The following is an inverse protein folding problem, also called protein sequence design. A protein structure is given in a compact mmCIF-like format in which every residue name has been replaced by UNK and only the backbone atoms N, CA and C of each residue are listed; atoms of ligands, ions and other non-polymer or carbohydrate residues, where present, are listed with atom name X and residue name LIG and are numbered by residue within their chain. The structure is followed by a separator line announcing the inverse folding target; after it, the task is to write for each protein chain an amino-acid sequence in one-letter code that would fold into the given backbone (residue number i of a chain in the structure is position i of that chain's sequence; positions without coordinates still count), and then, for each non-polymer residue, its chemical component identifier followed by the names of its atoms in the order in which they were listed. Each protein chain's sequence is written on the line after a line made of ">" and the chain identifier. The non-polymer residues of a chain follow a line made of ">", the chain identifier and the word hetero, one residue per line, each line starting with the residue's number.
data_IF_563439950485
#
_entry.id   IF_563439950485
#
_cell.length_a   1.000
_cell.length_b   1.000
_cell.length_c   1.000
_cell.angle_alpha   90.00
_cell.angle_beta   90.00
_cell.angle_gamma   90.00
#
_symmetry.space_group_name_H-M   'P 1'
#
loop_
_entity.id
_entity.type
_entity.pdbx_description
1 polymer ?
#
# COMPACT_ATOMS: atom_id res chain seq x y z
N UNK A 1 49.59 -6.44 -5.58
CA UNK A 1 48.29 -6.09 -5.57
C UNK A 1 47.04 -6.33 -6.74
N UNK A 2 47.93 -6.19 -7.98
CA UNK A 2 47.07 -6.76 -9.36
C UNK A 2 46.98 -8.13 -9.45
N UNK A 3 47.55 -8.78 -8.91
CA UNK A 3 47.26 -10.56 -9.76
C UNK A 3 46.58 -11.00 -7.91
N UNK A 4 46.12 -10.39 -6.72
CA UNK A 4 45.38 -10.47 -5.94
C UNK A 4 44.01 -10.18 -6.29
N UNK A 5 43.78 -8.82 -7.03
CA UNK A 5 42.57 -8.13 -7.39
C UNK A 5 42.07 -9.57 -8.56
N UNK A 6 42.85 -9.83 -9.19
CA UNK A 6 42.49 -10.71 -10.81
C UNK A 6 42.14 -12.13 -9.65
N UNK A 7 42.98 -12.65 -9.16
CA UNK A 7 42.34 -13.98 -8.44
C UNK A 7 40.97 -13.60 -7.33
N UNK A 8 40.79 -12.66 -6.59
CA UNK A 8 39.61 -12.12 -6.14
C UNK A 8 38.39 -12.34 -7.07
N UNK A 9 38.79 -11.68 -8.51
CA UNK A 9 37.88 -11.16 -9.41
C UNK A 9 37.45 -12.71 -9.54
N UNK A 10 38.07 -13.25 -10.00
CA UNK A 10 38.34 -15.11 -10.71
C UNK A 10 37.13 -15.58 -9.42
N UNK A 11 37.76 -15.75 -8.54
CA UNK A 11 36.97 -16.48 -7.61
C UNK A 11 35.33 -16.51 -7.20
N UNK A 12 35.30 -14.82 -7.25
CA UNK A 12 33.54 -14.14 -7.48
C UNK A 12 33.12 -14.84 -8.93
N UNK A 13 33.70 -14.51 -10.02
CA UNK A 13 32.83 -15.13 -11.13
C UNK A 13 32.90 -16.60 -11.19
N UNK A 14 34.03 -17.51 -10.54
CA UNK A 14 33.67 -19.03 -10.31
C UNK A 14 32.62 -19.11 -9.28
N UNK A 15 32.41 -18.90 -8.18
CA UNK A 15 31.36 -19.09 -7.19
C UNK A 15 29.58 -18.22 -7.79
N UNK A 16 29.77 -16.86 -8.51
CA UNK A 16 28.23 -16.67 -9.44
C UNK A 16 28.21 -18.13 -10.09
N UNK A 17 29.13 -18.36 -10.93
CA UNK A 17 29.24 -19.16 -12.14
C UNK A 17 27.78 -20.81 -11.38
N UNK A 18 28.92 -21.06 -10.10
CA UNK A 18 28.46 -22.28 -9.44
C UNK A 18 27.17 -21.98 -9.23
N UNK A 19 26.81 -21.07 -8.24
CA UNK A 19 25.57 -20.80 -7.79
C UNK A 19 24.35 -20.93 -8.47
N UNK A 20 24.79 -20.00 -10.07
CA UNK A 20 23.79 -19.89 -11.19
C UNK A 20 23.47 -21.69 -11.48
N UNK A 21 24.71 -22.44 -11.67
CA UNK A 21 24.41 -23.52 -12.22
C UNK A 21 23.88 -24.45 -11.40
N UNK A 22 24.66 -24.42 -9.69
CA UNK A 22 22.90 -24.89 -8.80
C UNK A 22 21.84 -24.65 -9.07
N UNK A 23 21.44 -23.43 -9.13
CA UNK A 23 19.74 -22.92 -8.98
C UNK A 23 19.19 -23.27 -10.14
N UNK A 24 20.36 -23.50 -11.34
CA UNK A 24 19.56 -24.55 -12.54
C UNK A 24 19.02 -25.82 -12.50
N UNK A 25 19.68 -26.48 -11.31
CA UNK A 25 20.54 -27.86 -11.36
C UNK A 25 18.63 -27.67 -10.67
N UNK A 26 18.66 -27.29 -9.55
CA UNK A 26 17.57 -27.56 -8.58
C UNK A 26 15.95 -27.32 -9.53
N UNK A 27 15.82 -26.13 -10.27
CA UNK A 27 14.56 -25.78 -10.74
C UNK A 27 14.42 -27.00 -12.08
N UNK A 28 15.27 -27.69 -12.62
CA UNK A 28 15.57 -28.34 -13.52
C UNK A 28 14.91 -30.02 -13.06
N UNK A 29 15.86 -30.10 -12.43
CA UNK A 29 15.36 -31.86 -11.82
C UNK A 29 14.84 -31.67 -10.40
N UNK A 30 14.97 -30.76 -9.13
CA UNK A 30 14.50 -30.96 -8.43
C UNK A 30 12.77 -30.26 -8.23
N UNK A 31 12.55 -29.17 -9.12
CA UNK A 31 11.26 -28.54 -9.61
C UNK A 31 11.14 -27.19 -8.38
N UNK A 32 12.13 -27.58 -7.23
CA UNK A 32 12.05 -26.24 -6.37
C UNK A 32 12.66 -25.30 -7.34
N UNK A 33 12.14 -24.09 -6.14
CA UNK A 33 11.87 -22.48 -6.57
C UNK A 33 11.68 -22.56 -8.24
N UNK A 34 10.65 -23.56 -8.58
CA UNK A 34 9.61 -23.03 -9.95
C UNK A 34 8.35 -21.74 -9.38
N UNK A 35 8.41 -20.95 -10.13
CA UNK A 35 7.17 -19.48 -10.09
C UNK A 35 6.26 -20.12 -10.78
N UNK A 36 5.25 -20.34 -10.15
CA UNK A 36 4.13 -20.56 -11.15
C UNK A 36 3.29 -19.23 -11.84
N UNK A 37 3.32 -19.54 -12.75
CA UNK A 37 2.33 -18.07 -13.31
C UNK A 37 1.09 -18.66 -14.24
N UNK A 38 0.18 -17.59 -14.08
CA UNK A 38 -1.06 -18.13 -15.09
C UNK A 38 -1.15 -16.84 -16.36
N UNK A 39 -1.36 -17.35 -17.43
CA UNK A 39 -1.24 -16.79 -18.88
C UNK A 39 -2.65 -16.62 -19.50
N UNK A 40 -3.38 -15.67 -19.61
CA UNK A 40 -4.65 -15.38 -20.66
C UNK A 40 -4.35 -16.30 -21.66
N UNK A 41 -5.27 -16.95 -21.99
CA UNK A 41 -5.42 -17.73 -23.36
C UNK A 41 -5.83 -17.03 -24.53
N UNK A 42 -4.71 -16.41 -25.44
CA UNK A 42 -4.86 -15.85 -26.88
C UNK A 42 -3.67 -15.65 -27.12
N UNK A 43 -3.89 -15.19 -29.02
CA UNK A 43 -2.95 -15.25 -29.77
C UNK A 43 -1.17 -15.08 -29.12
N UNK A 44 -1.70 -13.80 -28.42
CA UNK A 44 -0.34 -12.87 -27.86
C UNK A 44 0.19 -13.76 -26.87
N UNK A 45 -0.85 -14.40 -26.16
CA UNK A 45 -0.32 -15.35 -25.08
C UNK A 45 0.38 -16.67 -24.78
N UNK A 46 -0.49 -17.08 -26.17
CA UNK A 46 -0.15 -18.29 -26.97
C UNK A 46 1.45 -18.41 -27.07
N UNK A 47 1.46 -17.58 -28.16
CA UNK A 47 2.88 -16.79 -28.47
C UNK A 47 4.13 -16.64 -27.04
N UNK A 48 3.58 -16.23 -25.84
CA UNK A 48 4.30 -15.92 -24.67
C UNK A 48 4.66 -17.58 -24.30
N UNK A 49 3.58 -18.04 -23.80
CA UNK A 49 4.02 -19.55 -23.51
C UNK A 49 4.75 -20.25 -24.50
N UNK A 50 4.95 -20.61 -25.48
CA UNK A 50 5.83 -20.55 -26.48
C UNK A 50 7.63 -19.89 -26.16
N UNK A 51 7.59 -18.65 -26.36
CA UNK A 51 8.62 -18.23 -25.58
C UNK A 51 9.35 -18.24 -24.58
N UNK A 52 8.15 -18.66 -23.53
CA UNK A 52 8.71 -19.29 -21.97
C UNK A 52 9.32 -20.97 -22.39
N UNK A 53 8.82 -21.43 -22.94
CA UNK A 53 9.14 -22.69 -23.32
C UNK A 53 10.60 -22.99 -23.65
N UNK A 54 10.83 -22.04 -25.03
CA UNK A 54 12.05 -22.35 -25.55
C UNK A 54 13.05 -21.69 -24.75
N UNK A 55 12.89 -21.17 -23.87
CA UNK A 55 13.61 -20.44 -22.86
C UNK A 55 14.12 -21.37 -22.23
N UNK A 56 14.54 -22.70 -22.22
CA UNK A 56 14.53 -23.90 -21.15
C UNK A 56 15.22 -23.78 -19.96
N UNK A 57 15.16 -22.29 -19.58
CA UNK A 57 16.07 -22.35 -18.57
C UNK A 57 15.23 -21.58 -17.22
N UNK A 58 13.95 -21.28 -17.58
CA UNK A 58 13.59 -19.94 -16.80
C UNK A 58 12.67 -20.57 -15.31
N UNK A 59 12.48 -21.88 -14.92
CA UNK A 59 11.49 -22.62 -14.04
C UNK A 59 10.28 -21.87 -13.69
N UNK A 60 9.86 -21.64 -14.79
CA UNK A 60 8.28 -21.66 -14.83
C UNK A 60 7.26 -22.69 -15.03
N UNK A 61 6.32 -22.75 -13.95
CA UNK A 61 5.08 -23.29 -14.28
C UNK A 61 3.67 -22.81 -15.01
N UNK A 62 3.86 -23.30 -15.97
CA UNK A 62 2.90 -22.25 -17.15
C UNK A 62 1.16 -22.89 -16.66
N UNK A 63 0.19 -21.86 -16.09
CA UNK A 63 -1.14 -22.41 -16.06
C UNK A 63 -1.92 -20.99 -17.24
N UNK A 64 -2.17 -21.59 -18.04
CA UNK A 64 -3.33 -21.69 -19.18
C UNK A 64 -4.72 -21.46 -18.92
N UNK A 65 -5.24 -20.19 -18.88
CA UNK A 65 -6.32 -20.00 -18.37
C UNK A 65 -7.44 -19.54 -19.77
N UNK A 66 -8.55 -19.71 -19.59
CA UNK A 66 -9.44 -19.60 -20.99
C UNK A 66 -10.05 -17.74 -20.39
N UNK A 67 -10.41 -17.16 -21.77
CA UNK A 67 -11.12 -15.73 -21.46
C UNK A 67 -12.00 -16.18 -20.91
N UNK A 68 -13.03 -16.91 -20.91
CA UNK A 68 -14.20 -16.81 -19.83
C UNK A 68 -13.56 -16.87 -18.42
N UNK A 69 -13.08 -17.30 -17.68
CA UNK A 69 -12.13 -17.12 -16.08
C UNK A 69 -12.03 -15.51 -16.16
N UNK A 70 -11.82 -14.71 -16.82
CA UNK A 70 -11.53 -13.35 -16.78
C UNK A 70 -12.25 -12.22 -16.87
N UNK A 71 -13.44 -12.99 -16.89
CA UNK A 71 -14.50 -12.37 -16.75
C UNK A 71 -15.13 -11.49 -15.26
N UNK A 72 -16.13 -10.13 -15.41
CA UNK A 72 -15.79 -9.96 -13.66
C UNK A 72 -17.11 -11.49 -12.96
N UNK A 73 -18.01 -11.70 -13.82
CA UNK A 73 -18.76 -12.67 -13.73
C UNK A 73 -18.46 -13.70 -12.72
N UNK A 74 -17.30 -13.81 -13.33
CA UNK A 74 -16.18 -15.58 -12.73
C UNK A 74 -14.81 -14.83 -11.37
N UNK A 75 -15.05 -13.80 -11.08
CA UNK A 75 -13.48 -13.37 -10.15
C UNK A 75 -13.37 -13.80 -9.26
N UNK A 76 -14.46 -14.45 -8.68
CA UNK A 76 -14.40 -15.91 -7.57
C UNK A 76 -13.98 -16.95 -8.01
N UNK A 77 -14.44 -17.48 -8.92
CA UNK A 77 -13.31 -18.70 -9.84
C UNK A 77 -12.00 -18.34 -10.14
N UNK A 78 -11.50 -17.06 -10.20
CA UNK A 78 -10.03 -16.84 -10.78
C UNK A 78 -9.30 -16.77 -9.60
N UNK A 79 -9.87 -16.15 -8.59
CA UNK A 79 -9.45 -15.94 -6.67
C UNK A 79 -8.74 -17.58 -6.87
N UNK A 80 -10.02 -18.75 -6.54
CA UNK A 80 -9.57 -19.69 -6.22
C UNK A 80 -8.36 -20.65 -6.98
N UNK A 81 -8.73 -20.35 -8.78
CA UNK A 81 -7.45 -20.78 -9.67
C UNK A 81 -5.93 -20.42 -9.02
N UNK A 82 -6.20 -19.13 -8.61
CA UNK A 82 -4.54 -18.32 -8.21
C UNK A 82 -4.41 -18.83 -6.96
N UNK A 83 -4.88 -19.05 -5.72
CA UNK A 83 -4.94 -19.58 -4.32
C UNK A 83 -4.36 -21.17 -4.51
N UNK A 84 -5.06 -22.25 -5.37
CA UNK A 84 -5.19 -23.56 -5.71
C UNK A 84 -3.69 -23.69 -6.62
N UNK A 85 -3.61 -22.85 -7.30
CA UNK A 85 -2.18 -23.56 -8.07
C UNK A 85 -0.90 -22.66 -7.78
N UNK A 86 -1.34 -21.65 -6.61
CA UNK A 86 -0.31 -20.68 -5.51
C UNK A 86 0.31 -20.22 -6.83
N UNK A 87 -0.19 -18.98 -7.55
CA UNK A 87 0.22 -18.59 -8.92
C UNK A 87 0.93 -17.36 -8.28
N UNK A 88 1.93 -16.86 -8.61
CA UNK A 88 2.72 -15.87 -8.16
C UNK A 88 2.65 -14.72 -9.52
N UNK A 89 2.67 -14.69 -10.31
CA UNK A 89 2.13 -13.63 -11.52
C UNK A 89 1.37 -14.23 -12.99
N UNK A 90 0.67 -12.89 -12.70
CA UNK A 90 -0.51 -13.38 -13.68
C UNK A 90 -0.36 -12.50 -15.15
N UNK A 91 -0.17 -12.74 -15.84
CA UNK A 91 0.68 -12.37 -17.52
C UNK A 91 -1.10 -12.26 -18.80
N UNK A 92 -1.22 -11.00 -19.07
CA UNK A 92 -2.39 -10.60 -19.57
C UNK A 92 -1.98 -9.76 -20.51
N UNK A 93 -2.88 -10.08 -22.15
CA UNK A 93 -2.22 -9.39 -23.38
C UNK A 93 -2.75 -7.49 -22.89
N UNK A 94 -1.77 -6.59 -23.27
CA UNK A 94 -2.08 -5.42 -23.00
C UNK A 94 -3.18 -5.01 -23.70
N UNK A 95 -3.88 -5.52 -24.98
CA UNK A 95 -4.85 -5.12 -25.90
C UNK A 95 -5.97 -5.18 -24.84
N UNK A 96 -5.92 -6.61 -23.95
CA UNK A 96 -7.38 -7.05 -23.09
C UNK A 96 -7.26 -6.09 -21.92
N UNK A 97 -6.26 -5.91 -21.26
CA UNK A 97 -6.17 -5.60 -19.75
C UNK A 97 -6.81 -4.31 -20.24
N UNK A 98 -6.91 -3.39 -21.05
CA UNK A 98 -7.23 -2.01 -21.25
C UNK A 98 -8.61 -2.09 -22.09
N UNK A 99 -9.10 -2.99 -22.23
CA UNK A 99 -10.74 -2.66 -22.75
C UNK A 99 -11.58 -2.65 -21.99
N UNK A 100 -12.97 -2.38 -22.03
CA UNK A 100 -13.96 -2.28 -21.29
C UNK A 100 -14.03 -3.85 -20.19
N UNK A 101 -14.21 -4.78 -20.95
CA UNK A 101 -14.10 -6.14 -20.41
C UNK A 101 -12.94 -6.35 -19.66
N UNK A 102 -11.82 -5.23 -19.51
CA UNK A 102 -10.50 -6.33 -18.86
C UNK A 102 -10.50 -5.38 -17.72
N UNK A 103 -11.02 -4.39 -17.53
CA UNK A 103 -10.64 -3.18 -16.36
C UNK A 103 -10.58 -4.01 -15.09
N UNK A 104 -11.62 -4.80 -14.65
CA UNK A 104 -11.34 -5.80 -13.51
C UNK A 104 -9.94 -6.70 -13.51
N UNK A 105 -9.39 -6.91 -14.44
CA UNK A 105 -8.34 -7.65 -14.56
C UNK A 105 -6.92 -6.77 -14.18
N UNK A 106 -7.26 -5.39 -14.16
CA UNK A 106 -6.22 -4.40 -13.56
C UNK A 106 -6.53 -4.37 -12.29
N UNK A 107 -8.06 -4.12 -11.55
CA UNK A 107 -7.97 -4.34 -10.18
C UNK A 107 -7.57 -6.07 -9.51
N UNK A 108 -7.13 -6.46 -10.11
CA UNK A 108 -6.20 -7.52 -9.15
C UNK A 108 -4.71 -7.12 -9.28
N UNK A 109 -4.67 -6.78 -9.78
CA UNK A 109 -3.08 -5.60 -9.51
C UNK A 109 -2.84 -4.87 -8.36
N UNK A 110 -4.06 -4.93 -7.75
CA UNK A 110 -4.41 -3.54 -6.60
C UNK A 110 -5.00 -5.00 -5.19
N UNK A 111 -5.28 -5.56 -5.43
CA UNK A 111 -6.17 -6.54 -4.46
C UNK A 111 -4.87 -7.43 -4.01
N UNK A 112 -3.63 -7.76 -4.53
CA UNK A 112 -3.21 -8.80 -4.62
C UNK A 112 -1.41 -8.89 -4.25
N UNK A 113 -0.91 -9.75 -3.73
CA UNK A 113 0.46 -10.06 -3.39
C UNK A 113 0.63 -10.68 -4.82
N UNK A 114 -0.34 -10.94 -5.90
CA UNK A 114 0.23 -11.62 -7.27
C UNK A 114 1.11 -10.24 -8.32
N UNK A 115 2.02 -10.33 -8.46
CA UNK A 115 2.34 -9.21 -10.11
C UNK A 115 1.70 -9.55 -11.24
N UNK A 116 1.41 -8.33 -11.77
CA UNK A 116 0.21 -8.65 -12.75
C UNK A 116 1.13 -8.07 -13.72
N UNK A 117 1.67 -8.79 -14.92
CA UNK A 117 2.24 -8.21 -15.86
C UNK A 117 1.45 -8.20 -17.23
N UNK A 118 1.90 -7.06 -17.93
CA UNK A 118 0.64 -7.16 -19.73
C UNK A 118 1.81 -7.26 -20.16
N UNK A 119 1.48 -8.35 -21.64
CA UNK A 119 2.47 -8.93 -22.34
C UNK A 119 2.22 -8.18 -23.85
N UNK A 120 2.27 -7.32 -24.19
CA UNK A 120 3.03 -6.71 -25.16
C UNK A 120 3.09 -7.31 -26.54
N UNK A 121 3.06 -7.23 -28.16
CA UNK A 121 3.16 -7.20 -29.13
C UNK A 121 4.15 -5.98 -29.66
N UNK A 122 5.14 -6.60 -30.53
CA UNK A 122 6.06 -5.57 -30.90
C UNK A 122 5.84 -4.09 -31.18
N UNK A 123 4.51 -4.09 -31.79
CA UNK A 123 4.28 -2.97 -32.58
C UNK A 123 3.41 -2.27 -31.22
N UNK A 124 3.01 -2.24 -30.10
CA UNK A 124 2.61 -1.86 -28.92
C UNK A 124 3.08 -1.15 -27.78
N UNK A 125 4.22 -0.88 -28.17
CA UNK A 125 5.35 -0.60 -27.05
C UNK A 125 5.35 1.24 -27.19
N UNK A 126 4.76 2.10 -26.96
CA UNK A 126 5.13 3.37 -26.29
C UNK A 126 5.78 3.42 -24.96
N UNK A 127 6.95 3.60 -25.11
CA UNK A 127 8.29 4.43 -23.76
C UNK A 127 7.99 4.51 -22.72
N UNK A 128 8.73 4.32 -21.57
CA UNK A 128 9.23 4.68 -20.68
C UNK A 128 8.89 3.55 -19.45
N UNK A 129 7.96 2.51 -20.15
CA UNK A 129 8.65 1.11 -18.54
C UNK A 129 9.38 0.36 -19.01
N UNK A 130 10.18 -0.44 -17.76
CA UNK A 130 11.19 -1.23 -17.99
C UNK A 130 10.43 -2.81 -18.14
N UNK A 131 10.83 -3.12 -19.85
CA UNK A 131 10.34 -4.38 -20.08
C UNK A 131 11.11 -5.24 -20.02
N UNK A 132 10.86 -6.07 -19.69
CA UNK A 132 11.65 -7.73 -19.63
C UNK A 132 11.10 -8.12 -21.04
N UNK A 133 11.78 -9.10 -21.50
CA UNK A 133 11.73 -9.60 -22.99
C UNK A 133 12.17 -11.49 -22.40
N UNK A 134 10.91 -12.10 -23.36
CA UNK A 134 10.95 -13.78 -23.28
C UNK A 134 10.89 -13.78 -24.65
N UNK A 135 12.34 -14.03 -25.18
CA UNK A 135 12.17 -14.55 -26.24
C UNK A 135 12.00 -13.06 -27.27
N UNK A 136 11.17 -13.12 -28.51
CA UNK A 136 10.33 -12.22 -28.90
C UNK A 136 9.38 -11.68 -28.64
N UNK A 137 8.83 -11.71 -26.92
CA UNK A 137 7.93 -11.12 -26.57
C UNK A 137 8.18 -10.25 -24.90
N UNK A 138 7.89 -9.10 -25.05
CA UNK A 138 8.01 -7.95 -24.27
C UNK A 138 7.04 -8.09 -23.13
N UNK A 139 7.09 -8.22 -21.62
CA UNK A 139 6.26 -7.72 -20.53
C UNK A 139 6.52 -6.78 -20.25
N UNK A 140 5.61 -6.11 -19.41
CA UNK A 140 5.52 -4.76 -18.56
C UNK A 140 4.77 -5.17 -17.09
N UNK A 141 5.75 -5.14 -16.36
CA UNK A 141 4.76 -5.36 -14.78
C UNK A 141 4.35 -3.94 -14.91
N UNK A 142 2.76 -4.29 -14.82
CA UNK A 142 1.75 -3.40 -14.17
C UNK A 142 2.01 -2.79 -13.00
N UNK A 143 2.71 -1.20 -12.34
CA UNK A 143 2.37 -1.09 -11.38
C UNK A 143 1.89 -0.25 -10.81
N UNK A 144 0.73 -0.64 -9.65
CA UNK A 144 -0.47 0.42 -8.97
C UNK A 144 0.67 1.58 -8.34
N UNK A 145 1.71 1.23 -7.96
CA UNK A 145 2.18 2.35 -6.92
C UNK A 145 3.69 2.63 -7.09
N UNK A 146 4.21 3.59 -6.91
CA UNK A 146 6.08 3.72 -6.99
C UNK A 146 6.13 3.09 -5.98
N UNK A 147 5.79 2.70 -4.54
CA UNK A 147 6.19 2.15 -3.41
C UNK A 147 6.20 0.86 -4.27
N UNK A 148 5.80 0.23 -4.80
CA UNK A 148 5.92 -1.19 -5.46
C UNK A 148 7.66 -1.28 -6.48
N UNK A 149 8.39 -0.39 -5.93
CA UNK A 149 10.32 -0.94 -6.17
C UNK A 149 10.57 -0.64 -4.57
N UNK A 150 11.18 -1.69 -4.60
CA UNK A 150 11.61 -2.06 -3.38
C UNK A 150 12.29 -1.01 -2.68
N UNK A 151 13.31 -0.18 -3.34
CA UNK A 151 13.81 1.02 -2.95
C UNK A 151 13.19 2.11 -2.61
N UNK A 152 12.08 2.30 -3.19
CA UNK A 152 11.14 3.43 -2.93
C UNK A 152 10.30 3.08 -1.49
N UNK A 153 10.21 1.71 -1.51
CA UNK A 153 9.67 0.99 -0.37
C UNK A 153 10.56 1.64 0.95
N UNK A 154 11.38 0.90 0.88
CA UNK A 154 13.10 1.03 1.63
C UNK A 154 12.78 2.97 2.07
N UNK A 155 13.25 3.35 1.33
CA UNK A 155 13.29 4.93 1.10
C UNK A 155 12.14 5.33 2.40
N UNK A 156 10.90 5.24 1.85
CA UNK A 156 9.76 5.70 2.62
C UNK A 156 9.79 5.24 3.83
N UNK A 157 9.92 3.67 4.02
CA UNK A 157 9.95 3.32 5.75
C UNK A 157 11.20 4.07 6.46
N UNK A 158 12.41 3.68 6.12
CA UNK A 158 13.80 4.68 6.55
C UNK A 158 13.52 5.97 7.31
N UNK A 159 12.54 6.55 6.19
CA UNK A 159 12.37 8.02 7.07
C UNK A 159 11.32 7.94 8.03
N UNK A 160 9.95 7.23 7.69
CA UNK A 160 9.08 6.87 8.38
C UNK A 160 9.77 6.85 9.76
N UNK A 161 10.43 5.75 10.05
CA UNK A 161 11.10 5.26 11.12
C UNK A 161 11.80 6.71 11.61
N UNK A 162 13.17 7.29 10.90
CA UNK A 162 13.68 8.45 11.81
C UNK A 162 12.99 9.38 11.78
N UNK A 163 11.78 10.25 10.99
CA UNK A 163 11.04 11.05 11.80
C UNK A 163 9.99 10.42 12.92
N UNK A 164 9.53 9.18 13.35
CA UNK A 164 9.03 8.99 14.00
C UNK A 164 9.63 9.05 14.77
N UNK A 165 11.07 8.62 15.43
CA UNK A 165 12.33 8.87 16.68
C UNK A 165 12.58 10.28 16.35
N UNK A 166 12.28 10.66 15.83
CA UNK A 166 12.66 12.09 16.13
C UNK A 166 11.65 12.68 17.01
N UNK A 167 10.59 12.58 16.46
CA UNK A 167 8.84 13.16 16.94
C UNK A 167 8.66 12.40 18.45
N UNK A 168 9.15 10.93 18.83
CA UNK A 168 9.17 10.54 19.90
C UNK A 168 9.78 11.07 20.94
N UNK A 169 11.21 11.61 20.14
CA UNK A 169 12.54 11.48 21.51
C UNK A 169 12.31 13.26 21.82
N UNK A 170 12.29 13.80 21.00
CA UNK A 170 12.63 15.52 20.97
C UNK A 170 11.37 16.36 20.97
N UNK A 171 9.94 15.59 21.14
CA UNK A 171 8.50 16.37 21.26
C UNK A 171 7.78 15.68 21.92
N UNK A 172 7.58 13.98 21.92
CA UNK A 172 6.79 13.32 22.61
C UNK A 172 7.12 13.23 23.96
N UNK A 173 8.34 12.94 24.51
CA UNK A 173 9.00 13.01 25.83
C UNK A 173 8.26 13.92 26.96
N UNK A 174 8.37 15.15 26.77
CA UNK A 174 7.71 16.01 27.49
C UNK A 174 6.34 16.56 27.33
N UNK A 175 5.62 16.45 25.76
CA UNK A 175 4.18 16.66 25.47
C UNK A 175 3.60 15.34 26.37
N UNK A 176 4.13 14.15 25.91
CA UNK A 176 2.80 13.13 26.69
C UNK A 176 2.74 13.22 28.05
N UNK A 177 3.49 13.05 29.01
CA UNK A 177 3.59 13.53 30.49
C UNK A 177 2.58 14.44 31.12
N UNK A 178 3.06 15.71 30.25
CA UNK A 178 2.02 16.74 30.23
C UNK A 178 0.74 16.93 29.95
N UNK A 179 0.54 16.38 28.77
CA UNK A 179 -0.90 15.95 28.29
C UNK A 179 -1.66 14.58 29.20
N UNK A 180 -0.59 13.94 29.77
CA UNK A 180 -1.18 12.88 30.27
C UNK A 180 -2.05 13.31 31.62
N UNK A 181 -1.35 14.00 32.49
CA UNK A 181 -1.40 15.39 34.04
C UNK A 181 -2.78 15.66 33.34
N UNK A 182 -3.12 16.90 32.49
CA UNK A 182 -4.14 16.97 31.79
C UNK A 182 -5.31 16.34 31.78
N UNK A 183 -4.87 15.43 30.76
CA UNK A 183 -6.35 14.31 30.49
C UNK A 183 -6.80 13.53 31.81
N UNK A 184 -5.59 13.22 33.06
CA UNK A 184 -6.09 12.68 34.10
C UNK A 184 -7.39 13.65 35.00
N UNK A 185 -6.43 14.85 34.90
CA UNK A 185 -7.29 16.18 35.73
C UNK A 185 -9.04 16.59 35.05
N UNK A 186 -8.82 16.64 33.91
CA UNK A 186 -10.27 16.65 33.09
C UNK A 186 -11.43 15.80 33.58
N UNK A 187 -10.68 14.37 33.19
CA UNK A 187 -11.79 13.48 33.10
C UNK A 187 -11.12 12.10 33.79
N UNK A 188 -11.85 10.77 34.52
CA UNK A 188 -11.61 9.68 35.19
C UNK A 188 -11.57 8.64 33.87
N UNK A 189 -10.34 8.38 33.53
CA UNK A 189 -9.91 6.82 32.66
C UNK A 189 -8.47 7.25 32.52
N UNK A 190 -8.19 6.27 31.01
CA UNK A 190 -6.95 5.80 31.12
C UNK A 190 -6.58 6.97 29.97
N UNK A 191 -5.37 7.43 29.70
CA UNK A 191 -4.54 8.44 29.18
C UNK A 191 -4.77 7.75 27.55
N UNK A 192 -4.68 6.97 27.35
CA UNK A 192 -4.83 6.48 26.01
C UNK A 192 -6.01 5.81 25.09
N UNK A 193 -6.61 6.49 24.03
CA UNK A 193 -7.62 5.31 23.96
C UNK A 193 -7.26 4.84 22.49
N UNK A 194 -7.32 3.60 22.54
CA UNK A 194 -7.12 2.53 21.79
C UNK A 194 -7.91 2.09 20.55
N UNK A 195 -8.40 1.91 19.34
CA UNK A 195 -9.02 1.94 18.69
C UNK A 195 -8.68 1.17 17.10
N UNK A 196 -9.20 0.05 16.92
CA UNK A 196 -9.25 -1.05 15.93
C UNK A 196 -9.58 -0.46 14.61
N UNK A 197 -8.44 -0.03 13.82
CA UNK A 197 -8.71 0.25 12.43
C UNK A 197 -8.02 -0.42 11.17
N UNK A 198 -8.64 -0.42 10.20
CA UNK A 198 -8.46 -1.18 9.00
C UNK A 198 -6.86 0.10 8.28
N UNK A 199 -5.86 -0.92 8.15
CA UNK A 199 -4.51 -0.39 7.52
C UNK A 199 -4.37 -1.07 6.06
N UNK A 200 -3.48 -1.63 5.87
CA UNK A 200 -2.63 -2.17 4.71
C UNK A 200 -3.23 -3.15 4.42
N UNK A 201 -3.80 -3.58 3.16
CA UNK A 201 -4.55 -4.70 2.78
C UNK A 201 -5.87 -4.87 3.53
N UNK A 202 -5.98 -4.30 4.31
CA UNK A 202 -7.25 -4.16 5.05
C UNK A 202 -6.71 -4.91 6.61
N UNK A 203 -5.63 -4.79 6.79
CA UNK A 203 -5.15 -5.42 8.44
C UNK A 203 -5.57 -4.84 9.45
N UNK A 204 -5.92 -5.40 10.60
CA UNK A 204 -6.49 -4.25 11.58
C UNK A 204 -5.57 -4.38 12.34
N UNK A 205 -5.32 -2.89 12.98
CA UNK A 205 -4.51 -2.53 13.94
C UNK A 205 -5.22 -1.67 15.20
N UNK A 206 -4.41 -1.84 15.96
CA UNK A 206 -4.53 -0.95 16.98
C UNK A 206 -4.24 0.43 16.98
N UNK A 207 -5.20 2.10 16.50
CA UNK A 207 -4.20 2.73 15.98
C UNK A 207 -4.59 3.97 17.58
N UNK A 208 -3.57 4.32 18.22
CA UNK A 208 -3.01 5.32 19.56
C UNK A 208 -3.73 6.33 19.36
N UNK A 209 -4.53 7.13 20.35
CA UNK A 209 -5.14 8.53 20.28
C UNK A 209 -5.07 8.72 22.29
N UNK A 210 -4.19 9.92 22.48
CA UNK A 210 -4.99 10.82 23.56
C UNK A 210 -6.03 10.67 23.62
N UNK A 211 -6.89 10.41 24.92
CA UNK A 211 -8.46 10.61 24.91
C UNK A 211 -8.57 11.70 25.06
N UNK A 212 -9.25 12.24 24.47
CA UNK A 212 -10.54 13.79 24.15
C UNK A 212 -11.68 13.31 24.52
N UNK A 213 -12.57 12.30 24.86
CA UNK A 213 -13.76 11.67 24.89
C UNK A 213 -14.06 11.09 26.64
N UNK A 214 -14.52 11.69 27.52
CA UNK A 214 -15.24 10.91 28.61
C UNK A 214 -15.70 9.43 27.77
N UNK A 215 -15.13 8.33 28.57
CA UNK A 215 -15.21 7.30 28.82
C UNK A 215 -16.48 6.25 28.02
N UNK A 216 -16.32 6.10 27.32
CA UNK A 216 -18.31 5.34 27.13
C UNK A 216 -18.09 4.17 26.24
N UNK A 217 -19.27 3.39 25.83
CA UNK A 217 -19.26 2.11 25.37
C UNK A 217 -19.46 2.31 24.16
N UNK A 218 -19.69 4.01 23.04
CA UNK A 218 -20.04 4.06 21.69
C UNK A 218 -18.52 4.24 21.12
N UNK A 219 -17.82 3.26 20.81
CA UNK A 219 -16.62 3.87 20.66
C UNK A 219 -16.32 3.37 19.06
N UNK A 220 -17.27 3.28 18.19
CA UNK A 220 -17.59 3.17 16.62
C UNK A 220 -18.82 4.66 16.38
N UNK A 221 -19.22 4.86 17.53
CA UNK A 221 -19.94 6.35 16.89
C UNK A 221 -18.62 7.21 16.11
N UNK A 222 -18.86 7.91 15.11
CA UNK A 222 -18.27 9.07 14.30
C UNK A 222 -18.63 10.13 15.65
N UNK A 223 -16.85 10.89 15.76
CA UNK A 223 -17.62 12.20 16.17
C UNK A 223 -18.38 13.42 15.49
N UNK A 224 -19.28 13.98 15.86
CA UNK A 224 -19.47 15.67 15.67
C UNK A 224 -18.75 16.27 15.93
N UNK A 225 -19.08 17.86 15.52
CA UNK A 225 -18.84 19.06 15.68
C UNK A 225 -19.64 19.08 17.08
N UNK A 226 -19.08 19.95 17.91
CA UNK A 226 -19.17 19.78 19.09
C UNK A 226 -19.59 18.82 19.88
N UNK A 227 -19.61 17.60 19.83
CA UNK A 227 -19.83 16.04 20.46
C UNK A 227 -19.91 16.60 21.86
N UNK A 228 -21.13 16.15 22.96
CA UNK A 228 -20.95 16.29 23.95
C UNK A 228 -20.05 15.74 24.96
N UNK A 229 -19.92 14.43 24.55
CA UNK A 229 -18.52 13.40 25.13
C UNK A 229 -17.63 14.07 25.01
N UNK A 230 -16.87 15.35 24.28
CA UNK A 230 -15.73 16.20 24.52
C UNK A 230 -15.91 17.11 25.33
N UNK A 231 -14.42 16.55 26.67
CA UNK A 231 -13.65 17.00 27.66
C UNK A 231 -13.14 18.39 27.56
N UNK A 232 -12.56 19.19 28.38
CA UNK A 232 -12.52 20.42 28.36
C UNK A 232 -11.17 20.71 27.49
N UNK A 233 -10.18 19.94 28.07
CA UNK A 233 -8.74 19.86 27.63
C UNK A 233 -8.86 19.24 26.37
N UNK A 234 -9.77 17.91 26.07
CA UNK A 234 -9.89 16.89 24.84
C UNK A 234 -10.39 18.22 23.57
N UNK A 235 -11.11 19.19 23.70
CA UNK A 235 -11.47 20.54 22.89
C UNK A 235 -10.15 20.92 22.16
N UNK A 236 -9.37 21.34 22.86
CA UNK A 236 -7.73 21.87 23.09
C UNK A 236 -7.15 20.73 21.91
N UNK A 237 -7.09 19.62 22.35
CA UNK A 237 -5.99 18.86 21.89
C UNK A 237 -6.35 18.57 20.60
N UNK A 238 -7.88 17.99 20.48
CA UNK A 238 -8.41 17.97 18.77
C UNK A 238 -8.42 19.04 17.99
N UNK A 239 -8.40 20.22 18.72
CA UNK A 239 -8.30 21.73 17.75
C UNK A 239 -6.68 21.47 17.33
N UNK A 240 -5.93 21.14 18.13
CA UNK A 240 -4.51 21.57 17.77
C UNK A 240 -4.14 20.09 17.06
N UNK A 241 -4.69 18.95 17.09
CA UNK A 241 -4.40 17.71 16.44
C UNK A 241 -3.10 16.96 17.59
N UNK A 242 -3.59 17.31 18.29
CA UNK A 242 -2.25 17.09 19.70
C UNK A 242 -2.81 15.50 20.49
N UNK A 243 -4.08 15.11 20.07
CA UNK A 243 -5.02 14.04 19.85
C UNK A 243 -4.05 12.72 19.36
N UNK A 244 -3.67 12.91 18.20
CA UNK A 244 -3.14 11.96 17.32
C UNK A 244 -1.51 11.74 17.38
N UNK A 245 -0.86 12.24 18.15
CA UNK A 245 0.59 12.37 18.15
C UNK A 245 1.22 10.65 18.87
N UNK A 246 0.12 10.23 19.57
CA UNK A 246 0.61 8.78 19.86
C UNK A 246 0.56 7.80 18.74
N UNK A 247 -0.35 8.36 17.91
CA UNK A 247 -0.25 7.52 16.23
C UNK A 247 1.44 7.34 15.66
N UNK A 248 2.46 8.07 15.83
CA UNK A 248 4.11 7.84 15.71
C UNK A 248 4.77 6.54 16.39
N UNK A 249 3.91 6.18 17.40
CA UNK A 249 4.41 4.86 17.94
C UNK A 249 3.82 3.98 17.32
N UNK A 250 2.70 4.40 16.23
CA UNK A 250 1.77 3.24 15.15
C UNK A 250 2.81 2.90 14.02
N UNK A 251 3.51 4.38 13.64
CA UNK A 251 4.24 4.29 12.43
C UNK A 251 5.84 3.57 12.92
N UNK A 252 6.03 3.69 14.38
CA UNK A 252 7.33 3.48 14.62
C UNK A 252 7.53 1.71 14.73
N UNK A 253 5.92 1.08 15.30
CA UNK A 253 5.89 -0.28 14.50
C UNK A 253 5.78 -0.53 13.29
N UNK A 254 5.27 0.26 12.75
CA UNK A 254 5.30 0.07 11.15
C UNK A 254 3.56 -0.53 10.27
N UNK A 255 2.71 -0.32 12.10
CA UNK A 255 1.05 -0.15 11.28
C UNK A 255 0.91 0.97 10.57
N UNK A 256 1.50 2.20 10.93
CA UNK A 256 1.48 3.25 9.74
C UNK A 256 2.28 3.83 9.32
N UNK A 257 2.50 4.82 8.10
CA UNK A 257 3.13 5.75 7.71
C UNK A 257 2.89 7.40 8.64
N UNK A 258 3.93 8.12 8.47
CA UNK A 258 3.83 9.13 8.54
C UNK A 258 2.76 10.07 7.57
N UNK A 259 2.77 10.18 6.39
CA UNK A 259 1.71 10.36 5.06
C UNK A 259 1.36 9.10 4.57
N UNK A 260 0.15 9.58 4.09
CA UNK A 260 -0.90 8.09 3.74
C UNK A 260 -1.93 8.56 3.45
N UNK A 261 -3.37 7.72 3.29
CA UNK A 261 -4.52 7.67 3.56
C UNK A 261 -4.81 8.15 4.68
N UNK A 262 -6.07 8.83 5.06
CA UNK A 262 -6.71 8.58 6.48
C UNK A 262 -6.98 7.07 6.77
N UNK A 263 -6.61 6.43 8.25
CA UNK A 263 -7.33 5.00 8.72
C UNK A 263 -8.40 5.16 8.95
N UNK A 264 -9.85 5.08 8.33
CA UNK A 264 -11.56 5.36 8.94
C UNK A 264 -11.85 4.29 10.04
N UNK A 265 -12.76 4.05 10.63
CA UNK A 265 -13.76 3.60 11.26
C UNK A 265 -13.97 1.54 10.26
N UNK A 266 -14.13 1.27 11.21
CA UNK A 266 -13.84 -0.27 10.74
C UNK A 266 -15.50 -0.78 9.83
N UNK A 267 -16.49 -0.03 10.84
CA UNK A 267 -17.89 -0.05 9.72
C UNK A 267 -17.40 1.25 8.79
N UNK A 268 -17.47 2.17 8.75
CA UNK A 268 -17.33 2.86 7.44
C UNK A 268 -16.92 2.51 6.10
N UNK A 269 -15.39 1.61 6.84
CA UNK A 269 -14.53 1.02 5.87
C UNK A 269 -15.52 -0.26 5.13
N UNK A 270 -16.41 -1.15 6.14
CA UNK A 270 -17.38 -1.75 5.62
C UNK A 270 -18.38 -1.33 4.58
N UNK A 271 -19.00 -0.03 4.95
CA UNK A 271 -20.23 0.61 4.23
C UNK A 271 -19.75 1.04 2.70
N UNK A 272 -18.39 2.03 2.64
CA UNK A 272 -18.12 2.27 1.84
C UNK A 272 -17.34 1.42 0.38
N UNK A 273 -16.86 0.76 1.32
CA UNK A 273 -16.67 -0.71 0.15
C UNK A 273 -17.66 -1.36 -0.39
N UNK A 274 -18.96 -1.46 -0.12
CA UNK A 274 -20.21 -1.68 -0.64
C UNK A 274 -20.43 -0.80 -1.84
N UNK A 275 -20.59 0.56 -1.65
CA UNK A 275 -21.10 1.62 -2.41
C UNK A 275 -20.09 2.17 -3.50
N UNK A 276 -18.82 1.84 -3.12
CA UNK A 276 -17.37 2.37 -4.33
C UNK A 276 -16.49 1.29 -4.57
N UNK A 277 -16.62 0.61 -5.74
CA UNK A 277 -15.49 -0.24 -6.00
C UNK A 277 -14.15 0.56 -6.40
N UNK A 278 -13.85 1.78 -5.97
CA UNK A 278 -12.19 2.42 -5.91
C UNK A 278 -12.18 2.14 -4.13
N UNK A 279 -13.19 2.15 -3.24
CA UNK A 279 -12.65 2.74 -2.20
C UNK A 279 -11.76 1.71 -1.34
N UNK A 280 -11.83 0.52 -2.14
CA UNK A 280 -10.48 -0.17 -1.22
C UNK A 280 -9.40 -0.35 -1.64
N UNK A 281 -9.52 0.02 -3.27
CA UNK A 281 -8.05 1.05 -3.46
C UNK A 281 -6.84 2.19 -2.48
N UNK A 282 -7.37 2.55 -1.61
CA UNK A 282 -6.98 3.43 -0.94
C UNK A 282 -6.37 2.31 0.60
N UNK A 283 -6.36 1.12 0.63
CA UNK A 283 -5.86 0.22 1.46
C UNK A 283 -4.52 -0.34 0.99
N UNK A 284 -4.68 -0.14 -0.28
CA UNK A 284 -3.00 -0.27 -1.06
C UNK A 284 -1.49 -0.04 -0.16
N UNK A 285 -1.99 1.15 -0.18
CA UNK A 285 -0.82 1.79 0.94
C UNK A 285 -0.79 1.84 2.92
N UNK A 286 -0.03 1.46 3.23
CA UNK A 286 0.12 1.93 5.04
C UNK A 286 -1.21 3.65 4.92
N UNK A 287 -1.78 3.30 6.48
CA UNK A 287 -2.26 4.32 6.71
C UNK A 287 -1.31 5.54 7.16
N UNK A 288 -1.56 6.67 6.90
CA UNK A 288 -0.52 7.92 7.35
C UNK A 288 -1.39 8.80 8.93
N UNK A 289 -0.38 9.42 9.29
CA UNK A 289 -1.15 10.39 10.33
C UNK A 289 -1.34 11.52 9.62
N UNK A 290 -0.59 11.86 8.63
CA UNK A 290 -1.28 13.15 7.72
C UNK A 290 -1.42 12.55 6.09
N UNK A 291 -1.93 13.13 5.12
CA UNK A 291 -1.92 12.88 3.36
C UNK A 291 -2.49 13.92 3.09
N UNK A 292 -2.73 13.30 1.56
CA UNK A 292 -3.27 14.64 0.60
C UNK A 292 -4.33 14.96 0.23
N UNK A 293 -5.30 14.16 0.77
CA UNK A 293 -6.60 14.38 1.40
C UNK A 293 -6.66 15.50 2.15
N UNK A 294 -5.52 15.34 3.24
CA UNK A 294 -6.24 16.31 4.43
C UNK A 294 -5.75 17.50 4.36
N UNK A 295 -4.43 17.37 3.67
CA UNK A 295 -4.15 19.35 3.57
C UNK A 295 -4.90 19.72 2.65
N UNK A 296 -5.85 18.70 1.13
CA UNK A 296 -7.01 19.28 0.41
C UNK A 296 -7.61 19.72 0.95
N UNK A 297 -8.58 19.98 2.16
CA UNK A 297 -9.26 20.51 2.72
C UNK A 297 -10.58 18.99 3.41
N UNK A 298 -10.25 17.80 2.96
CA UNK A 298 -11.21 16.37 2.51
C UNK A 298 -10.56 16.11 4.24
N UNK A 299 -10.34 17.29 5.51
CA UNK A 299 -10.24 16.67 6.97
C UNK A 299 -11.53 16.78 7.72
N UNK A 300 -11.52 15.82 8.15
CA UNK A 300 -13.00 16.47 9.10
C UNK A 300 -13.40 14.95 8.97
N UNK A 301 -15.00 15.18 9.65
CA UNK A 301 -16.30 14.09 9.68
C UNK A 301 -16.43 14.41 8.32
N UNK A 302 -16.99 12.78 7.89
CA UNK A 302 -17.88 12.76 6.25
C UNK A 302 -19.20 12.74 6.92
N UNK A 303 -19.42 13.75 5.84
CA UNK A 303 -20.81 14.40 5.70
C UNK A 303 -21.71 13.57 4.78
N UNK A 304 -21.49 13.32 3.90
CA UNK A 304 -21.82 12.60 2.84
C UNK A 304 -20.82 11.76 1.90
N UNK A 305 -21.70 10.83 1.05
CA UNK A 305 -20.86 10.14 -0.31
C UNK A 305 -19.75 10.75 -1.06
N UNK A 306 -20.28 12.29 -1.50
CA UNK A 306 -19.47 12.61 -2.25
C UNK A 306 -18.10 13.08 -1.97
N UNK A 307 -18.52 14.01 -0.23
CA UNK A 307 -16.78 13.97 0.55
C UNK A 307 -16.09 12.76 0.20
N UNK A 308 -16.69 11.32 0.53
CA UNK A 308 -15.97 10.63 1.01
C UNK A 308 -15.40 10.18 -0.81
N UNK A 309 -16.57 10.14 -2.07
CA UNK A 309 -15.60 10.01 -3.21
C UNK A 309 -14.61 11.32 -3.12
N UNK A 310 -14.48 12.33 -2.80
CA UNK A 310 -13.11 13.20 -3.09
C UNK A 310 -11.97 12.91 -2.02
N UNK A 311 -12.47 12.13 -1.00
CA UNK A 311 -10.80 11.65 -0.13
C UNK A 311 -10.54 10.32 -0.99
N UNK A 312 -11.58 9.43 -1.10
CA UNK A 312 -10.55 8.53 -1.88
C UNK A 312 -10.25 8.90 -3.40
N UNK A 313 -10.58 9.84 -4.49
CA UNK A 313 -9.90 10.66 -5.01
C UNK A 313 -8.30 10.80 -5.28
N UNK A 314 -7.91 11.69 -3.51
CA UNK A 314 -6.86 12.15 -3.31
C UNK A 314 -5.69 11.11 -3.03
N UNK A 315 -6.54 10.21 -2.08
CA UNK A 315 -6.00 8.95 -1.85
C UNK A 315 -5.37 7.96 -2.81
N UNK A 316 -6.10 7.73 -3.78
CA UNK A 316 -5.34 7.10 -5.10
C UNK A 316 -4.42 8.27 -5.70
N UNK A 317 -4.78 9.23 -5.94
CA UNK A 317 -3.68 9.84 -6.55
C UNK A 317 -2.31 10.39 -6.23
N UNK A 318 -2.24 10.03 -4.42
CA UNK A 318 -1.08 9.48 -3.87
C UNK A 318 -0.45 8.23 -3.58
N UNK A 319 -1.50 7.27 -4.06
CA UNK A 319 -0.66 6.02 -4.02
C UNK A 319 -0.17 6.01 -5.26
N UNK A 320 -0.64 6.78 -6.40
CA UNK A 320 -0.37 6.47 -8.33
C UNK A 320 0.54 6.95 -8.34
N UNK A 321 0.94 8.18 -7.49
CA UNK A 321 2.12 9.19 -7.67
C UNK A 321 3.08 9.77 -6.73
N UNK A 322 2.84 9.18 -5.93
CA UNK A 322 4.04 9.06 -4.46
C UNK A 322 5.53 9.75 -5.20
N UNK A 323 6.13 10.72 -4.58
CA UNK A 323 7.54 10.62 -4.44
C UNK A 323 7.74 11.19 -3.35
N UNK A 324 9.10 10.90 -2.70
CA UNK A 324 9.90 11.61 -1.70
C UNK A 324 9.18 12.79 -1.31
N UNK A 325 9.36 13.75 -2.30
CA UNK A 325 9.26 15.06 -2.37
C UNK A 325 7.71 15.61 -2.10
N UNK A 326 6.93 14.67 -2.46
CA UNK A 326 5.47 15.04 -2.17
C UNK A 326 5.22 14.75 -0.87
N UNK A 327 5.86 13.81 -0.19
CA UNK A 327 5.78 13.41 1.62
C UNK A 327 6.48 14.47 1.69
N UNK A 328 7.07 15.51 1.68
CA UNK A 328 8.01 16.34 2.36
C UNK A 328 6.82 17.38 2.24
N UNK A 329 6.13 17.77 0.66
CA UNK A 329 5.15 19.12 0.81
C UNK A 329 4.25 18.33 1.71
N UNK A 330 3.57 17.61 2.27
CA UNK A 330 2.27 17.32 2.55
C UNK A 330 2.85 17.42 3.90
N UNK A 331 3.94 17.11 4.94
CA UNK A 331 4.29 17.55 5.47
C UNK A 331 4.55 18.65 6.28
N UNK A 332 5.03 19.79 5.52
CA UNK A 332 5.07 21.05 5.03
C UNK A 332 3.83 21.55 5.20
N UNK A 333 2.89 21.69 4.68
CA UNK A 333 1.46 21.74 4.26
C UNK A 333 0.68 21.56 6.03
N UNK A 334 1.02 20.25 6.70
CA UNK A 334 0.07 20.20 7.70
C UNK A 334 0.72 21.16 8.95
N UNK A 335 2.02 20.97 8.90
CA UNK A 335 2.38 21.94 10.05
C UNK A 335 1.76 23.05 10.04
N UNK A 336 1.87 23.64 8.68
CA UNK A 336 1.66 25.09 8.10
C UNK A 336 -0.34 25.39 8.88
N UNK A 337 -0.74 24.17 7.83
CA UNK A 337 -2.31 24.49 8.69
C UNK A 337 -2.72 24.12 9.81
N UNK A 338 -1.78 23.58 10.98
CA UNK A 338 -2.16 23.46 12.02
C UNK A 338 -1.96 25.02 12.92
N UNK A 339 -0.55 25.82 12.55
CA UNK A 339 -0.50 26.88 12.92
C UNK A 339 -1.29 28.05 12.83
N UNK A 340 -1.67 27.85 11.52
CA UNK A 340 -2.91 28.93 10.70
C UNK A 340 -4.17 28.50 11.66
N UNK A 341 -4.08 27.20 12.44
CA UNK A 341 -5.84 27.25 13.10
C UNK A 341 -6.72 26.67 11.96
N UNK A 342 -6.93 25.64 10.88
CA UNK A 342 -7.96 25.54 10.15
C UNK A 342 -8.95 25.23 10.91
N UNK A 343 -10.09 26.32 10.54
CA UNK A 343 -11.39 25.95 10.71
C UNK A 343 -12.51 24.44 11.01
N UNK A 344 -11.01 23.59 10.15
CA UNK A 344 -12.41 22.16 9.93
C UNK A 344 -11.91 21.38 10.71
N UNK A 345 -10.45 21.89 11.75
CA UNK A 345 -10.35 21.01 12.73
C UNK A 345 -11.13 20.86 13.77
N UNK A 346 -11.93 20.07 14.28
CA UNK A 346 -12.84 19.95 15.00
C UNK A 346 -12.49 20.40 16.51
#
# INVERSE_FOLDING_TARGET
>A
PLILFGAFFLVVLVTKAVAISFLFLCRRKLKIFQKNILVYDSKTGKQFVQDVKDLKRTGYNIVVVNKQLFEEKNATKLTETIQKNKISSIYVPFETAFKKSGAHILNFGWEKENDLYLVANYNSVAAGNKAQFFGLTQTIKYRVSPLDIKFKNVLKRTFDLIFSVAVILMFMSWVVPLLALLICLDSKGPVFFIQKRPGRDGKIFPCIKFRSMTVNNNTEKVALRNDARTTSVGKYIRKTSMDELPQFFNVFFGHMSVVGPRPNLTSQNDHYTHIFDEYSKRMYAKPGITGLAQISGARGGIENDIEMKHRVKYDIFYIRNWTFALDIKIIIRTVLNVIKGEDKAY
#
